data_IF_228730980547
#
_entry.id   IF_228730980547
#
_cell.length_a   1.000
_cell.length_b   1.000
_cell.length_c   1.000
_cell.angle_alpha   90.00
_cell.angle_beta   90.00
_cell.angle_gamma   90.00
#
_symmetry.space_group_name_H-M   'P 1'
#
loop_
_entity.id
_entity.type
_entity.pdbx_description
1 polymer ?
#
# COMPACT_ATOMS: atom_id res chain seq x y z
N UNK A 1 29.61 3.49 2.18
CA UNK A 1 28.60 4.34 2.94
C UNK A 1 27.12 3.75 2.55
N UNK A 2 26.59 3.04 3.15
CA UNK A 2 25.26 2.15 2.24
C UNK A 2 23.56 2.66 2.89
N UNK A 3 22.74 3.09 2.03
CA UNK A 3 21.76 4.02 2.82
C UNK A 3 20.87 2.44 2.52
N UNK A 4 20.32 2.24 4.22
CA UNK A 4 19.83 1.45 4.53
C UNK A 4 18.12 2.18 4.63
N UNK A 5 17.06 1.94 4.62
CA UNK A 5 15.30 2.38 4.89
C UNK A 5 15.29 3.05 6.43
N UNK A 6 16.42 2.57 7.37
CA UNK A 6 17.15 2.60 8.63
C UNK A 6 17.32 4.38 8.70
N UNK A 7 17.20 5.24 7.47
CA UNK A 7 17.65 6.50 7.45
C UNK A 7 16.28 6.95 7.13
N UNK A 8 16.71 7.98 7.78
CA UNK A 8 15.53 9.39 7.53
C UNK A 8 16.04 9.86 6.39
N UNK A 9 14.93 9.62 5.52
CA UNK A 9 15.77 10.35 3.71
C UNK A 9 16.86 9.40 3.08
N UNK A 10 16.47 8.00 3.10
CA UNK A 10 17.07 6.78 2.35
C UNK A 10 17.39 7.54 1.33
N UNK A 11 18.18 7.31 0.50
CA UNK A 11 18.64 7.56 -1.20
C UNK A 11 17.61 6.62 -1.98
N UNK A 12 16.72 5.97 -2.99
CA UNK A 12 16.34 4.96 -3.65
C UNK A 12 17.67 4.49 -4.20
N UNK A 13 17.36 3.58 -4.39
CA UNK A 13 18.41 2.24 -5.37
C UNK A 13 17.76 1.53 -5.96
N UNK A 14 17.71 1.94 -7.22
CA UNK A 14 17.21 1.34 -8.37
C UNK A 14 17.30 -0.16 -8.35
N UNK A 15 18.14 -0.98 -7.90
CA UNK A 15 18.34 -2.61 -7.32
C UNK A 15 17.50 -3.14 -6.80
N UNK A 16 16.72 -2.30 -5.67
CA UNK A 16 15.85 -2.29 -4.88
C UNK A 16 14.09 -1.56 -5.04
N UNK A 17 14.08 -1.71 -6.11
CA UNK A 17 12.45 -1.03 -6.49
C UNK A 17 11.73 -1.93 -7.40
N UNK A 18 10.46 -1.78 -6.63
CA UNK A 18 9.55 -2.74 -6.95
C UNK A 18 8.63 -1.99 -8.88
N UNK A 19 9.02 -3.46 -9.15
CA UNK A 19 7.89 -3.28 -10.92
C UNK A 19 6.77 -4.51 -10.86
N UNK A 20 5.67 -3.82 -10.74
CA UNK A 20 4.40 -4.33 -10.98
C UNK A 20 2.87 -3.25 -10.75
N UNK A 21 2.11 -3.61 -9.93
CA UNK A 21 0.66 -2.92 -10.16
C UNK A 21 0.69 -3.34 -8.40
N UNK A 22 0.09 -2.11 -7.63
CA UNK A 22 0.08 -2.21 -6.24
C UNK A 22 -1.26 -1.55 -6.26
N UNK A 23 -2.14 -2.19 -5.49
CA UNK A 23 -3.80 -1.98 -5.37
C UNK A 23 -3.96 -2.69 -3.49
N UNK A 24 -5.32 -1.74 -3.77
CA UNK A 24 -5.90 -1.98 -2.26
C UNK A 24 -5.13 -2.25 -0.85
N UNK A 25 -4.46 -1.17 -0.72
CA UNK A 25 -3.04 -0.64 0.39
C UNK A 25 -4.03 -0.21 1.51
N UNK A 26 -4.26 -0.50 2.29
CA UNK A 26 -4.58 0.08 4.29
C UNK A 26 -3.62 0.00 5.34
N UNK A 27 -3.63 0.80 5.72
CA UNK A 27 -2.70 0.50 6.92
C UNK A 27 -3.60 1.45 8.70
N UNK A 28 -3.32 -0.17 9.43
CA UNK A 28 -4.19 0.89 11.03
C UNK A 28 -2.89 1.05 12.00
N UNK A 29 -3.36 1.99 12.83
CA UNK A 29 -2.75 2.52 13.83
C UNK A 29 -2.25 1.50 15.36
N UNK A 30 -3.58 0.29 14.75
CA UNK A 30 -3.68 -1.04 16.24
C UNK A 30 -3.62 -2.41 15.34
N UNK A 31 -2.98 -3.10 16.14
CA UNK A 31 -3.05 -4.87 15.20
C UNK A 31 -4.38 -5.40 15.05
N UNK A 32 -4.83 -5.71 13.81
CA UNK A 32 -5.80 -6.33 13.38
C UNK A 32 -5.74 -8.15 13.91
N UNK A 33 -6.87 -8.27 14.42
CA UNK A 33 -7.50 -9.40 14.95
C UNK A 33 -6.78 -10.31 13.60
N UNK A 34 -6.95 -11.75 13.67
CA UNK A 34 -6.99 -12.58 12.36
C UNK A 34 -8.36 -12.81 11.89
N UNK A 35 -9.47 -12.32 12.32
CA UNK A 35 -10.96 -12.36 11.40
C UNK A 35 -10.79 -10.85 10.91
N UNK A 36 -10.23 -10.06 11.39
CA UNK A 36 -10.18 -8.93 10.71
C UNK A 36 -8.75 -8.51 9.43
N UNK A 37 -8.22 -9.76 9.80
CA UNK A 37 -7.03 -9.79 8.78
C UNK A 37 -7.68 -10.66 7.60
N UNK A 38 -8.73 -11.60 7.89
CA UNK A 38 -9.27 -12.45 6.98
C UNK A 38 -10.58 -11.45 6.07
N UNK A 39 -10.95 -10.62 6.79
CA UNK A 39 -11.95 -9.63 6.08
C UNK A 39 -11.80 -9.33 4.96
N UNK A 40 -10.29 -8.04 5.54
CA UNK A 40 -9.97 -7.10 4.44
C UNK A 40 -9.55 -8.09 3.44
N UNK A 41 -8.77 -9.17 3.69
CA UNK A 41 -7.86 -10.11 2.27
C UNK A 41 -8.90 -10.27 1.73
N UNK A 42 -10.57 -11.04 2.13
CA UNK A 42 -11.84 -11.36 1.97
C UNK A 42 -12.38 -9.95 0.64
N UNK A 43 -12.01 -8.47 1.21
CA UNK A 43 -12.75 -7.51 0.60
C UNK A 43 -14.16 -7.18 1.43
N UNK A 44 -14.36 -8.37 2.30
CA UNK A 44 -15.76 -8.29 3.37
C UNK A 44 -15.87 -7.73 4.36
N UNK A 45 -16.68 -6.08 4.14
CA UNK A 45 -17.01 -5.38 5.33
C UNK A 45 -15.98 -5.16 6.32
N UNK A 46 -14.96 -5.44 6.18
CA UNK A 46 -13.88 -4.37 7.17
C UNK A 46 -13.41 -2.97 6.84
N UNK A 47 -13.41 -2.68 8.49
CA UNK A 47 -12.80 -1.19 8.72
C UNK A 47 -12.17 -0.46 7.98
N UNK A 48 -11.71 0.05 6.88
CA UNK A 48 -11.06 1.01 6.45
C UNK A 48 -9.58 1.25 7.50
N UNK A 49 -8.80 1.24 6.38
CA UNK A 49 -7.10 1.73 7.77
C UNK A 49 -7.78 3.49 8.03
N UNK A 50 -7.46 3.53 9.28
CA UNK A 50 -7.20 4.87 9.93
C UNK A 50 -6.31 5.83 9.70
N UNK A 51 -5.13 5.29 9.06
CA UNK A 51 -3.27 5.61 9.14
C UNK A 51 -3.65 5.36 7.16
N UNK A 52 -4.28 4.61 6.42
CA UNK A 52 -4.12 5.07 5.41
C UNK A 52 -5.19 4.15 4.67
N UNK A 53 -5.97 4.60 4.25
CA UNK A 53 -7.29 4.03 3.20
C UNK A 53 -7.28 4.18 1.87
N UNK A 54 -7.43 3.18 0.92
CA UNK A 54 -6.51 3.04 -0.20
C UNK A 54 -7.98 3.66 -1.16
N UNK A 55 -9.42 3.96 -0.37
CA UNK A 55 -10.39 4.25 -1.17
C UNK A 55 -10.84 5.80 -0.63
N UNK A 56 -9.97 6.28 -0.01
CA UNK A 56 -9.48 7.64 0.21
C UNK A 56 -8.12 8.55 0.19
N UNK A 57 -7.28 7.63 -0.63
CA UNK A 57 -5.61 8.17 -0.66
C UNK A 57 -5.65 9.58 -0.87
N UNK A 58 -4.85 10.06 -0.32
CA UNK A 58 -4.18 11.49 -0.54
C UNK A 58 -2.69 11.35 -1.06
N UNK A 59 -2.09 10.80 -2.48
CA UNK A 59 -1.00 10.39 -3.49
C UNK A 59 -0.30 11.45 -4.31
N UNK A 60 0.71 11.49 -4.03
CA UNK A 60 1.55 12.14 -5.45
C UNK A 60 2.58 10.52 -6.51
N UNK A 61 2.08 10.86 -7.34
CA UNK A 61 2.88 9.89 -8.40
C UNK A 61 4.44 11.07 -8.75
N UNK A 62 5.34 10.54 -8.55
CA UNK A 62 6.89 10.77 -9.73
C UNK A 62 7.42 10.09 -10.50
N UNK A 63 8.03 10.33 -11.41
CA UNK A 63 8.91 9.30 -12.66
C UNK A 63 7.65 8.77 -13.07
N UNK A 64 8.62 7.39 -13.65
CA UNK A 64 7.82 6.25 -14.51
C UNK A 64 6.78 5.87 -13.92
N UNK A 65 5.43 5.69 -13.92
CA UNK A 65 4.35 5.54 -12.65
C UNK A 65 2.74 5.51 -13.98
N UNK A 66 2.06 4.57 -13.37
CA UNK A 66 0.78 4.51 -13.81
C UNK A 66 -0.56 4.33 -13.68
N UNK A 67 -1.52 4.87 -13.17
CA UNK A 67 -2.84 4.52 -12.74
C UNK A 67 -3.65 3.98 -13.55
N UNK A 68 -3.91 2.37 -12.89
CA UNK A 68 -4.86 1.76 -13.64
C UNK A 68 -5.86 1.04 -13.09
N UNK A 69 -7.16 1.21 -13.55
CA UNK A 69 -8.98 0.88 -13.21
C UNK A 69 -8.68 -1.22 -12.48
N UNK A 70 -8.73 -1.35 -11.70
CA UNK A 70 -9.08 -2.91 -11.76
C UNK A 70 -10.06 -2.71 -12.20
N UNK A 71 -10.44 -3.76 -12.79
CA UNK A 71 -11.20 -4.41 -13.53
C UNK A 71 -11.87 -5.54 -12.95
N UNK A 72 -13.17 -5.34 -12.79
CA UNK A 72 -13.72 -5.96 -11.83
C UNK A 72 -14.59 -7.65 -12.85
N UNK A 73 -13.69 -8.09 -12.69
CA UNK A 73 -14.21 -9.95 -13.33
C UNK A 73 -15.43 -10.30 -12.51
N UNK A 74 -17.01 -10.01 -13.23
CA UNK A 74 -17.84 -10.83 -12.65
C UNK A 74 -17.87 -12.31 -12.83
#
# INVERSE_FOLDING_TARGET
>A
MQIDQDSFSGRFDQQQSFVGLLTDVHMWDYMLSPCEIQRCTNQINFTPGDMLNWKALDFQTTGRTGIYHKKLTM
#
